data_IF_668822949890
#
_entry.id   IF_668822949890
#
_cell.length_a   1.000
_cell.length_b   1.000
_cell.length_c   1.000
_cell.angle_alpha   90.00
_cell.angle_beta   90.00
_cell.angle_gamma   90.00
#
_symmetry.space_group_name_H-M   'P 1'
#
loop_
_entity.id
_entity.type
_entity.pdbx_description
1 polymer ?
#
# COMPACT_ATOMS: atom_id res chain seq x y z
N UNK A 1 -24.05 -7.97 -3.13
CA UNK A 1 -22.60 -8.46 -2.69
C UNK A 1 -21.84 -8.15 -4.10
N UNK A 2 -21.41 -6.75 -4.52
CA UNK A 2 -20.71 -6.27 -5.36
C UNK A 2 -19.77 -6.89 -5.76
N UNK A 3 -19.72 -7.62 -7.31
CA UNK A 3 -18.47 -7.74 -7.49
C UNK A 3 -16.93 -6.93 -7.66
N UNK A 4 -16.66 -7.24 -6.58
CA UNK A 4 -14.91 -5.90 -6.42
C UNK A 4 -14.37 -6.95 -7.62
N UNK A 5 -14.00 -6.16 -9.02
CA UNK A 5 -13.08 -6.46 -10.00
C UNK A 5 -11.48 -6.96 -9.52
N UNK A 6 -11.01 -7.84 -9.90
CA UNK A 6 -9.33 -8.19 -9.77
C UNK A 6 -8.82 -6.40 -9.87
N UNK A 7 -8.56 -6.28 -9.28
CA UNK A 7 -7.70 -4.87 -9.33
C UNK A 7 -5.77 -5.85 -9.57
N UNK A 8 -5.68 -5.66 -11.17
CA UNK A 8 -4.11 -6.11 -11.53
C UNK A 8 -3.40 -5.20 -11.52
N UNK A 9 -2.04 -5.62 -10.86
CA UNK A 9 -0.67 -4.32 -10.87
C UNK A 9 -0.65 -3.75 -11.91
N UNK A 10 -0.92 -3.94 -13.28
CA UNK A 10 -0.69 -3.08 -14.32
C UNK A 10 -1.66 -1.72 -14.50
N UNK A 11 -3.28 -1.96 -13.17
CA UNK A 11 -4.34 -1.16 -13.55
C UNK A 11 -3.66 0.00 -12.23
N UNK A 12 -2.86 0.04 -11.82
CA UNK A 12 -2.50 1.06 -10.59
C UNK A 12 -1.91 2.25 -11.09
N UNK A 13 -2.70 2.90 -11.05
CA UNK A 13 -2.07 4.44 -11.42
C UNK A 13 -2.36 5.22 -9.87
N UNK A 14 -1.55 6.15 -9.68
CA UNK A 14 -1.49 7.21 -8.50
C UNK A 14 -1.48 6.50 -7.32
N UNK A 15 -1.76 7.37 -6.20
CA UNK A 15 -1.82 7.19 -5.25
C UNK A 15 -2.85 6.23 -4.60
N UNK A 16 -3.71 6.57 -5.16
CA UNK A 16 -5.15 6.08 -5.04
C UNK A 16 -5.73 4.92 -5.57
N UNK A 17 -4.64 4.58 -6.45
CA UNK A 17 -5.12 2.87 -6.84
C UNK A 17 -3.97 2.26 -6.06
N UNK A 18 -2.60 2.90 -5.83
CA UNK A 18 -1.88 1.73 -5.16
C UNK A 18 -2.78 1.39 -3.71
N UNK A 19 -2.87 2.39 -2.67
CA UNK A 19 -3.69 2.24 -1.95
C UNK A 19 -4.91 1.07 -1.94
N UNK A 20 -5.78 1.28 -3.09
CA UNK A 20 -6.64 0.44 -3.06
C UNK A 20 -6.18 -1.18 -3.61
N UNK A 21 -4.94 -1.31 -4.04
CA UNK A 21 -4.63 -2.37 -4.51
C UNK A 21 -4.20 -3.17 -3.58
N UNK A 22 -3.79 -2.50 -2.39
CA UNK A 22 -3.08 -2.89 -1.14
C UNK A 22 -4.10 -3.47 0.20
N UNK A 23 -4.94 -3.27 -0.12
CA UNK A 23 -6.25 -2.76 0.68
C UNK A 23 -6.87 -4.42 -0.08
N UNK A 24 -6.84 -4.57 -0.78
CA UNK A 24 -7.35 -5.85 -1.99
C UNK A 24 -6.48 -6.73 -1.79
N UNK A 25 -5.04 -6.71 -1.60
CA UNK A 25 -4.02 -7.79 -1.25
C UNK A 25 -4.43 -8.06 0.29
N UNK A 26 -4.44 -7.79 1.19
CA UNK A 26 -4.61 -7.60 2.21
C UNK A 26 -6.36 -8.71 2.68
N UNK A 27 -6.95 -8.13 1.82
CA UNK A 27 -8.63 -8.64 2.12
C UNK A 27 -8.47 -10.10 1.25
N UNK A 28 -7.58 -10.53 0.41
CA UNK A 28 -7.72 -12.06 -0.15
C UNK A 28 -6.81 -12.59 0.51
N UNK A 29 -5.69 -12.11 0.79
CA UNK A 29 -4.93 -13.44 2.17
C UNK A 29 -5.30 -13.35 3.27
N UNK A 30 -6.10 -12.31 4.06
CA UNK A 30 -7.06 -12.94 5.06
C UNK A 30 -8.30 -13.96 4.66
N UNK A 31 -8.77 -13.90 3.62
CA UNK A 31 -10.05 -14.52 3.17
C UNK A 31 -9.21 -16.20 2.20
N UNK A 32 -8.13 -16.28 2.39
CA UNK A 32 -7.31 -17.26 2.38
C UNK A 32 -7.05 -17.69 0.82
N UNK A 33 -7.95 -16.76 -0.17
CA UNK A 33 -7.68 -16.49 -1.62
C UNK A 33 -6.13 -16.69 -1.98
N UNK A 34 -5.26 -15.58 -1.50
CA UNK A 34 -3.70 -15.92 -1.27
C UNK A 34 -3.29 -16.78 -0.49
N UNK A 35 -2.78 -17.27 -0.72
CA UNK A 35 -1.32 -18.13 0.68
C UNK A 35 -0.23 -17.69 0.60
N UNK A 36 0.39 -17.02 1.58
CA UNK A 36 1.42 -16.73 1.86
C UNK A 36 2.33 -17.69 2.74
N UNK A 37 3.47 -17.68 2.28
CA UNK A 37 4.70 -18.36 3.45
C UNK A 37 4.75 -17.75 4.49
N UNK A 38 4.72 -16.01 4.54
CA UNK A 38 4.64 -15.45 6.11
C UNK A 38 3.42 -15.60 6.50
N UNK A 39 2.80 -16.02 7.60
CA UNK A 39 1.61 -15.81 8.84
C UNK A 39 0.96 -14.04 8.45
N UNK A 40 2.05 -13.37 8.80
CA UNK A 40 2.00 -11.77 9.07
C UNK A 40 2.00 -10.84 7.47
N UNK A 41 1.71 -11.63 6.44
CA UNK A 41 1.84 -10.71 5.26
C UNK A 41 0.65 -10.06 5.40
N UNK A 42 -0.49 -10.35 5.34
CA UNK A 42 -1.32 -9.24 5.69
C UNK A 42 -0.81 -7.64 6.59
N UNK A 43 -0.60 -7.82 7.49
CA UNK A 43 -0.08 -6.82 8.00
C UNK A 43 0.41 -5.98 7.66
N UNK A 44 1.86 -6.44 6.98
CA UNK A 44 2.78 -5.83 6.37
C UNK A 44 1.85 -5.01 5.28
N UNK A 45 1.17 -5.22 4.69
CA UNK A 45 0.60 -4.84 3.21
C UNK A 45 -0.34 -3.64 3.74
N UNK A 46 -1.22 -4.04 5.00
CA UNK A 46 -1.75 -2.45 5.34
C UNK A 46 -1.45 -1.73 5.96
N UNK A 47 -0.24 -1.99 7.09
CA UNK A 47 0.77 -0.57 7.12
C UNK A 47 1.40 -0.26 5.70
N UNK A 48 1.57 -1.20 5.00
CA UNK A 48 1.46 0.37 3.76
C UNK A 48 0.89 0.63 3.40
N UNK A 49 -0.33 0.09 3.31
CA UNK A 49 -1.53 0.43 2.51
C UNK A 49 -1.72 2.27 3.73
N UNK A 50 -2.06 2.30 4.93
CA UNK A 50 -1.55 3.41 5.64
C UNK A 50 -0.97 4.60 5.77
N UNK A 51 0.37 3.97 5.43
CA UNK A 51 1.57 5.07 5.62
C UNK A 51 1.98 5.12 3.44
N UNK A 52 0.79 4.81 2.85
CA UNK A 52 1.15 5.38 1.31
C UNK A 52 0.09 6.36 1.41
N UNK A 53 -1.25 5.90 1.66
CA UNK A 53 -2.46 7.05 2.51
C UNK A 53 -2.37 7.73 3.11
N UNK A 54 -1.57 8.37 3.81
CA UNK A 54 -0.91 9.13 5.15
C UNK A 54 0.74 10.02 4.27
N UNK A 55 1.25 9.60 3.24
CA UNK A 55 2.66 9.95 2.80
C UNK A 55 2.58 11.67 2.60
N UNK A 56 1.49 12.04 2.37
CA UNK A 56 1.47 13.65 2.33
C UNK A 56 1.29 14.35 3.26
N UNK A 57 0.69 14.13 3.90
CA UNK A 57 1.08 14.56 5.79
C UNK A 57 2.05 14.18 5.82
N UNK A 58 2.66 13.18 5.87
CA UNK A 58 4.15 12.99 6.66
C UNK A 58 5.27 14.21 5.76
N UNK A 59 5.04 13.79 4.15
CA UNK A 59 6.22 14.67 3.31
C UNK A 59 5.93 16.38 4.18
N UNK A 60 4.76 17.04 4.06
CA UNK A 60 4.72 17.86 4.20
C UNK A 60 5.00 18.51 5.70
N UNK A 61 5.46 17.55 6.46
CA UNK A 61 6.02 17.77 8.28
C UNK A 61 7.52 17.61 7.86
N UNK A 62 8.40 17.45 6.89
CA UNK A 62 9.58 17.57 6.09
C UNK A 62 9.86 18.43 5.84
N UNK A 63 8.65 19.36 4.63
CA UNK A 63 8.37 20.50 3.37
C UNK A 63 9.42 19.54 2.51
N UNK A 64 9.33 18.67 2.19
CA UNK A 64 9.18 17.63 0.83
C UNK A 64 7.97 18.11 0.20
N UNK A 65 7.54 18.54 -1.20
CA UNK A 65 6.47 17.98 -1.91
C UNK A 65 6.35 16.81 -2.75
N UNK A 66 5.14 16.18 -2.37
CA UNK A 66 4.64 15.13 -2.90
C UNK A 66 4.77 15.31 -4.36
N UNK A 67 6.06 14.88 -5.41
CA UNK A 67 6.19 15.17 -6.89
C UNK A 67 4.76 14.12 -7.65
N UNK A 68 4.52 14.61 -8.78
CA UNK A 68 3.41 14.07 -9.29
C UNK A 68 3.72 12.73 -9.80
N UNK A 69 4.91 12.30 -9.76
CA UNK A 69 5.68 10.82 -10.60
C UNK A 69 6.05 10.60 -9.14
N UNK A 70 5.96 9.22 -8.61
CA UNK A 70 6.13 8.74 -7.69
C UNK A 70 7.57 8.15 -8.09
N UNK A 71 8.82 8.50 -7.03
CA UNK A 71 10.03 7.67 -7.34
C UNK A 71 10.42 6.49 -6.74
N UNK A 72 11.27 6.19 -6.82
CA UNK A 72 11.48 4.64 -6.00
C UNK A 72 11.75 4.83 -5.06
N UNK A 73 12.24 5.96 -4.68
CA UNK A 73 12.26 6.72 -3.49
C UNK A 73 11.37 6.56 -2.24
N UNK A 74 10.23 6.72 -2.86
CA UNK A 74 8.52 7.10 -2.07
C UNK A 74 8.68 5.50 -1.74
N UNK A 75 8.75 4.62 -2.78
CA UNK A 75 8.20 3.09 -2.64
C UNK A 75 9.36 2.50 -1.53
N UNK A 76 10.45 2.59 -1.59
CA UNK A 76 11.43 2.80 -0.16
C UNK A 76 10.94 3.03 1.13
N UNK A 77 10.35 4.44 1.26
CA UNK A 77 9.86 5.15 2.53
C UNK A 77 8.67 4.55 2.81
N UNK A 78 7.59 4.13 1.87
CA UNK A 78 6.11 3.39 2.21
C UNK A 78 6.79 1.79 2.85
N UNK A 79 7.53 1.11 2.09
CA UNK A 79 8.16 0.14 2.44
C UNK A 79 8.87 -0.09 4.43
N UNK A 80 9.40 1.06 4.20
CA UNK A 80 10.40 1.32 5.45
C UNK A 80 9.46 1.93 6.50
N UNK A 81 7.91 2.43 6.03
CA UNK A 81 7.73 2.73 7.38
C UNK A 81 6.58 1.70 7.62
N UNK A 82 6.25 0.52 6.89
CA UNK A 82 5.26 -0.24 6.85
C UNK A 82 5.89 -1.39 7.84
N UNK A 83 7.57 -1.44 8.14
CA UNK A 83 8.31 -1.89 9.04
C UNK A 83 8.39 -1.80 10.40
N UNK A 84 8.10 -0.16 10.38
CA UNK A 84 8.14 0.38 11.91
C UNK A 84 6.20 0.34 12.42
N UNK A 85 5.41 0.31 11.94
CA UNK A 85 3.87 0.28 12.35
C UNK A 85 4.00 -1.16 13.01
N UNK A 86 3.84 -1.12 14.38
CA UNK A 86 3.65 -2.00 15.43
C UNK A 86 1.61 -2.06 14.98
#
# INVERSE_FOLDING_TARGET
>A
MEDRAIVRPEDVHGRAGLVSYLEHLVAEIETGKIVTENPRTHMYIEAASAWTDGLDLWLEGKGIGLSENPTWQIVAMIFTAAVYCE
#
